data_IF_768838452979
#
_entry.id   IF_768838452979
#
_cell.length_a   1.000
_cell.length_b   1.000
_cell.length_c   1.000
_cell.angle_alpha   90.00
_cell.angle_beta   90.00
_cell.angle_gamma   90.00
#
_symmetry.space_group_name_H-M   'P 1'
#
loop_
_entity.id
_entity.type
_entity.pdbx_description
1 polymer ?
#
# COMPACT_ATOMS: atom_id res chain seq x y z
N UNK A 1 -14.39 9.42 -0.97
CA UNK A 1 -14.84 10.90 -0.72
C UNK A 1 -16.31 11.49 -0.95
N UNK A 2 -16.19 11.16 -2.59
CA UNK A 2 -17.28 11.92 -3.03
C UNK A 2 -19.11 11.26 -3.12
N UNK A 3 -18.80 9.76 -3.63
CA UNK A 3 -19.60 8.46 -3.32
C UNK A 3 -20.22 8.00 -2.20
N UNK A 4 -19.25 8.04 -1.47
CA UNK A 4 -18.68 7.37 0.04
C UNK A 4 -18.71 6.15 0.39
N UNK A 5 -18.92 5.52 -1.06
CA UNK A 5 -18.31 3.86 -1.46
C UNK A 5 -17.09 3.56 -2.39
N UNK A 6 -16.73 2.16 -2.63
CA UNK A 6 -15.75 1.71 -3.81
C UNK A 6 -16.44 1.84 -4.81
N UNK A 7 -15.77 2.24 -5.96
CA UNK A 7 -16.49 2.00 -7.61
C UNK A 7 -16.80 0.68 -8.31
N UNK A 8 -16.09 -0.33 -8.07
CA UNK A 8 -16.38 -1.46 -8.19
C UNK A 8 -16.51 -2.36 -7.53
N UNK A 9 -16.88 -2.23 -6.21
CA UNK A 9 -17.27 -3.33 -5.13
C UNK A 9 -18.86 -3.25 -5.53
N UNK A 10 -19.61 -4.56 -4.82
CA UNK A 10 -20.79 -4.99 -5.03
C UNK A 10 -21.12 -4.12 -3.66
N UNK A 11 -22.09 -3.40 -3.67
CA UNK A 11 -22.80 -3.19 -2.56
C UNK A 11 -23.84 -4.42 -1.90
N UNK A 12 -23.92 -5.36 -2.20
CA UNK A 12 -24.81 -6.28 -2.05
C UNK A 12 -24.19 -7.58 -1.44
N UNK A 13 -22.87 -7.57 -2.27
CA UNK A 13 -21.80 -8.75 -1.89
C UNK A 13 -20.52 -8.17 -1.60
N UNK A 14 -19.95 -7.11 -0.44
CA UNK A 14 -18.89 -6.37 -0.63
C UNK A 14 -17.66 -7.61 -0.64
N UNK A 15 -17.82 -8.80 0.22
CA UNK A 15 -16.91 -9.86 -0.14
C UNK A 15 -16.48 -10.75 -1.47
N UNK A 16 -17.56 -10.26 -2.62
CA UNK A 16 -16.74 -10.88 -3.75
C UNK A 16 -16.08 -10.81 -4.45
N UNK A 17 -14.98 -10.39 -4.32
CA UNK A 17 -13.87 -10.29 -4.75
C UNK A 17 -13.80 -10.63 -6.44
N UNK A 18 -14.06 -11.61 -6.70
CA UNK A 18 -13.96 -11.92 -8.08
C UNK A 18 -15.06 -11.38 -9.09
N UNK A 19 -16.20 -10.44 -8.36
CA UNK A 19 -17.21 -9.57 -8.85
C UNK A 19 -16.61 -8.62 -9.35
N UNK A 20 -15.89 -7.65 -8.13
CA UNK A 20 -15.07 -6.57 -7.88
C UNK A 20 -14.19 -6.39 -9.25
N UNK A 21 -13.08 -7.91 -9.41
CA UNK A 21 -12.01 -7.75 -10.61
C UNK A 21 -12.74 -7.67 -11.58
N UNK A 22 -14.25 -8.14 -12.00
CA UNK A 22 -14.22 -8.25 -13.67
C UNK A 22 -15.34 -6.93 -13.81
N UNK A 23 -15.33 -6.11 -12.58
CA UNK A 23 -16.26 -5.14 -12.88
C UNK A 23 -15.09 -3.62 -13.04
N UNK A 24 -14.01 -4.32 -12.35
CA UNK A 24 -12.32 -3.18 -12.69
C UNK A 24 -12.07 -3.48 -14.03
N UNK A 25 -11.85 -4.99 -14.22
CA UNK A 25 -11.09 -5.16 -15.95
C UNK A 25 -12.41 -4.47 -16.84
N UNK A 26 -13.67 -4.78 -16.90
CA UNK A 26 -14.85 -3.69 -17.79
C UNK A 26 -15.02 -2.55 -17.47
N UNK A 27 -13.95 -1.82 -16.41
CA UNK A 27 -14.22 -0.28 -16.21
C UNK A 27 -16.19 -0.08 -15.70
N UNK A 28 -16.53 -0.79 -15.41
CA UNK A 28 -17.80 -0.70 -14.51
C UNK A 28 -18.08 -0.64 -13.45
N UNK A 29 -18.47 0.73 -13.75
CA UNK A 29 -18.81 1.69 -12.17
C UNK A 29 -20.38 2.60 -12.84
N UNK A 30 -20.78 3.46 -11.59
CA UNK A 30 -21.76 3.77 -11.79
C UNK A 30 -22.03 4.86 -10.35
N UNK A 31 -22.19 6.32 -10.54
CA UNK A 31 -22.40 7.45 -10.03
C UNK A 31 -24.07 7.34 -9.38
N UNK A 32 -24.17 7.05 -8.31
CA UNK A 32 -25.53 6.74 -7.85
C UNK A 32 -26.47 8.20 -8.21
N UNK A 33 -27.81 8.31 -8.36
CA UNK A 33 -28.19 9.92 -8.50
C UNK A 33 -28.49 10.38 -7.80
N UNK A 34 -28.15 9.88 -6.08
CA UNK A 34 -28.92 10.91 -5.32
C UNK A 34 -27.26 11.49 -4.93
N UNK A 35 -26.34 11.03 -5.70
CA UNK A 35 -25.12 12.12 -5.52
C UNK A 35 -24.57 13.37 -6.35
N UNK A 36 -24.81 14.48 -6.46
CA UNK A 36 -25.14 15.49 -6.93
C UNK A 36 -23.16 15.59 -7.47
N UNK A 37 -23.04 15.51 -8.02
CA UNK A 37 -21.52 15.76 -9.03
C UNK A 37 -21.89 16.77 -9.89
N UNK A 38 -20.75 17.90 -9.96
CA UNK A 38 -20.24 18.76 -11.22
C UNK A 38 -20.48 18.35 -12.11
N UNK A 39 -20.33 18.21 -13.89
CA UNK A 39 -20.05 17.50 -15.02
C UNK A 39 -18.62 17.81 -14.91
N UNK A 40 -17.69 18.65 -14.42
CA UNK A 40 -16.55 18.64 -14.62
C UNK A 40 -15.64 17.80 -13.47
N UNK A 41 -16.33 17.31 -12.84
CA UNK A 41 -15.87 15.93 -11.64
C UNK A 41 -16.30 14.86 -12.32
N UNK A 42 -17.17 14.89 -12.92
CA UNK A 42 -17.65 13.51 -13.85
C UNK A 42 -16.96 13.29 -15.12
N UNK A 43 -16.45 14.35 -15.47
CA UNK A 43 -15.74 14.25 -16.55
C UNK A 43 -14.20 14.00 -16.42
N UNK A 44 -13.76 14.28 -15.13
CA UNK A 44 -12.32 14.20 -14.83
C UNK A 44 -12.46 12.35 -14.36
N UNK A 45 -13.27 11.73 -13.57
CA UNK A 45 -13.23 10.72 -12.84
C UNK A 45 -13.53 9.77 -14.51
N UNK A 46 -13.92 9.60 -15.34
CA UNK A 46 -14.29 9.23 -16.55
C UNK A 46 -13.11 9.19 -17.13
N UNK A 47 -12.15 10.22 -17.37
CA UNK A 47 -10.60 10.44 -18.10
C UNK A 47 -9.67 9.29 -17.32
N UNK A 48 -10.03 9.32 -15.74
CA UNK A 48 -9.20 8.22 -14.79
C UNK A 48 -9.64 7.26 -15.17
N UNK A 49 -10.60 6.73 -15.03
CA UNK A 49 -11.35 5.34 -14.86
C UNK A 49 -10.99 4.99 -16.23
N UNK A 50 -9.85 4.77 -17.45
CA UNK A 50 -9.69 4.33 -18.31
C UNK A 50 -9.24 2.85 -18.47
N UNK A 51 -9.59 2.09 -18.97
CA UNK A 51 -9.03 0.72 -19.01
C UNK A 51 -7.52 0.17 -19.36
N UNK A 52 -7.29 0.76 -21.34
CA UNK A 52 -6.43 1.03 -21.59
C UNK A 52 -5.53 2.21 -20.61
N UNK A 53 -4.52 2.10 -20.03
CA UNK A 53 -3.27 3.43 -19.28
C UNK A 53 -2.84 4.10 -20.53
N UNK A 54 -2.43 4.03 -21.62
CA UNK A 54 -2.27 4.88 -22.94
C UNK A 54 -2.52 5.71 -22.85
N UNK A 55 -4.10 5.68 -22.85
CA UNK A 55 -5.68 6.66 -23.30
C UNK A 55 -5.86 7.22 -21.59
N UNK A 56 -5.05 6.74 -20.15
CA UNK A 56 -5.47 7.10 -19.15
C UNK A 56 -5.01 8.92 -18.85
N UNK A 57 -5.60 9.47 -17.85
CA UNK A 57 -4.99 10.89 -18.27
C UNK A 57 -4.15 10.99 -17.22
N UNK A 58 -3.09 11.85 -17.36
CA UNK A 58 -1.78 11.85 -16.61
C UNK A 58 -1.90 12.71 -15.64
N UNK A 59 -1.26 13.10 -14.53
CA UNK A 59 -0.87 13.77 -13.62
C UNK A 59 -0.70 15.16 -14.01
N UNK A 60 0.27 15.51 -14.94
CA UNK A 60 -0.12 17.05 -15.54
C UNK A 60 -1.27 17.68 -15.93
N UNK A 61 -1.80 16.69 -16.91
CA UNK A 61 -3.21 16.87 -17.17
C UNK A 61 -4.42 17.11 -16.25
N UNK A 62 -4.38 16.61 -15.29
CA UNK A 62 -4.79 16.80 -14.02
C UNK A 62 -4.76 18.21 -13.22
N UNK A 63 -3.51 17.92 -12.93
CA UNK A 63 -3.19 19.40 -12.31
C UNK A 63 -3.48 20.54 -13.55
N UNK A 64 -4.04 20.39 -14.53
CA UNK A 64 -4.40 21.63 -15.57
C UNK A 64 -6.02 21.27 -15.64
N UNK A 65 -6.60 19.86 -15.11
CA UNK A 65 -8.27 20.08 -15.39
C UNK A 65 -9.25 20.94 -14.60
N UNK A 66 -9.98 21.48 -15.25
CA UNK A 66 -10.96 22.38 -14.55
C UNK A 66 -11.43 22.22 -13.42
N UNK A 67 -11.84 21.08 -13.04
CA UNK A 67 -12.24 20.67 -11.30
C UNK A 67 -10.98 20.96 -9.99
N UNK A 68 -9.88 20.31 -10.92
CA UNK A 68 -8.88 20.51 -9.82
C UNK A 68 -8.50 21.90 -9.49
N UNK A 69 -8.09 22.80 -10.59
CA UNK A 69 -8.11 24.08 -10.62
C UNK A 69 -8.84 24.65 -9.56
N UNK A 70 -10.19 24.36 -10.14
CA UNK A 70 -11.42 25.41 -9.07
C UNK A 70 -10.75 25.37 -7.56
N UNK A 71 -10.66 26.27 -6.91
CA UNK A 71 -10.21 26.71 -5.56
C UNK A 71 -9.26 26.07 -5.08
N UNK A 72 -8.23 26.14 -6.38
CA UNK A 72 -6.91 25.49 -5.83
C UNK A 72 -5.76 26.62 -5.08
N UNK A 73 -5.65 26.56 -3.54
CA UNK A 73 -4.38 27.41 -2.83
C UNK A 73 -3.45 27.81 -3.54
N UNK A 74 -3.06 28.72 -4.07
CA UNK A 74 -1.54 29.48 -4.00
C UNK A 74 -0.50 28.70 -3.90
N UNK A 75 -0.69 28.00 -2.50
CA UNK A 75 0.82 27.17 -2.23
C UNK A 75 0.91 26.16 -2.83
N UNK A 76 -0.18 25.51 -3.43
CA UNK A 76 -0.17 24.30 -3.79
C UNK A 76 -0.02 24.42 -5.08
N UNK A 77 -0.16 25.76 -5.97
CA UNK A 77 0.07 25.90 -7.56
C UNK A 77 1.78 25.49 -7.97
N UNK A 78 2.67 25.85 -7.10
CA UNK A 78 4.33 25.84 -7.30
C UNK A 78 4.88 24.54 -6.57
N UNK A 79 4.88 23.08 -7.57
CA UNK A 79 5.35 22.33 -6.68
C UNK A 79 7.23 22.11 -6.62
N UNK A 80 7.52 23.86 -7.65
CA UNK A 80 8.97 23.64 -7.11
C UNK A 80 9.23 24.70 -6.20
N UNK A 81 8.76 25.78 -5.57
CA UNK A 81 8.98 26.02 -4.71
C UNK A 81 8.69 25.89 -3.06
N UNK A 82 8.05 25.10 -3.02
CA UNK A 82 7.51 24.49 -1.68
C UNK A 82 7.95 23.19 -1.07
N UNK A 83 9.04 22.55 -1.92
CA UNK A 83 9.38 21.42 -1.78
C UNK A 83 10.79 21.90 -1.13
N UNK A 84 11.38 22.70 -0.97
CA UNK A 84 12.72 23.58 -0.51
C UNK A 84 12.80 24.55 0.38
N UNK A 85 11.75 24.56 1.10
CA UNK A 85 11.59 25.33 2.27
C UNK A 85 10.69 25.02 3.87
N UNK A 86 10.64 23.99 3.76
CA UNK A 86 10.22 22.92 4.81
C UNK A 86 11.53 22.34 5.55
N UNK A 87 11.83 23.41 6.29
CA UNK A 87 12.87 22.45 7.37
C UNK A 87 12.15 22.04 8.91
N UNK A 88 11.60 20.80 9.27
CA UNK A 88 10.83 20.37 10.42
C UNK A 88 11.73 21.02 11.47
N UNK A 89 11.48 21.80 12.19
CA UNK A 89 12.40 22.47 13.37
C UNK A 89 12.47 21.76 14.18
N UNK A 90 11.82 20.59 14.88
CA UNK A 90 11.81 20.23 15.89
C UNK A 90 12.48 18.17 15.45
N UNK A 91 12.48 18.00 14.32
CA UNK A 91 13.05 16.71 13.95
C UNK A 91 14.96 16.59 13.34
N UNK A 92 15.61 15.91 14.08
CA UNK A 92 16.77 16.26 13.68
C UNK A 92 16.74 15.45 12.46
N UNK A 93 17.08 15.81 11.14
CA UNK A 93 16.97 15.08 9.65
C UNK A 93 18.53 14.63 10.10
N UNK A 94 18.29 12.80 9.72
CA UNK A 94 19.58 12.16 9.92
C UNK A 94 20.26 12.41 8.44
N UNK A 95 21.39 11.94 7.97
CA UNK A 95 22.12 12.11 6.99
C UNK A 95 21.89 10.49 6.23
N UNK A 96 22.30 10.39 4.76
CA UNK A 96 22.29 9.69 4.60
C UNK A 96 23.01 8.03 4.81
N UNK A 97 24.39 8.56 5.56
CA UNK A 97 24.93 7.79 6.10
C UNK A 97 24.19 7.30 7.63
N UNK A 98 23.99 8.08 8.68
CA UNK A 98 23.17 7.61 9.55
C UNK A 98 22.41 6.54 9.50
N UNK A 99 21.46 7.00 8.31
CA UNK A 99 20.33 6.29 7.59
C UNK A 99 20.91 4.84 7.44
N UNK A 100 21.82 4.71 6.72
CA UNK A 100 22.39 3.45 5.87
C UNK A 100 22.70 2.61 7.47
N UNK A 101 23.50 3.10 8.08
CA UNK A 101 24.25 2.74 9.72
C UNK A 101 23.25 1.99 10.30
N UNK A 102 22.07 2.75 10.33
CA UNK A 102 21.02 2.26 11.59
C UNK A 102 20.33 0.91 10.36
N UNK A 103 19.89 1.05 9.25
CA UNK A 103 19.42 -0.11 8.48
C UNK A 103 20.44 -1.13 8.67
N UNK A 104 22.15 -1.17 8.41
CA UNK A 104 22.40 -2.15 8.72
C UNK A 104 22.61 -2.83 10.26
N UNK A 105 22.97 -2.03 11.12
CA UNK A 105 22.48 -2.35 12.75
C UNK A 105 20.95 -3.07 12.83
N UNK A 106 20.11 -2.57 12.04
CA UNK A 106 18.51 -3.06 12.28
C UNK A 106 18.98 -4.51 11.58
N UNK A 107 19.67 -5.11 10.67
CA UNK A 107 19.95 -6.69 10.07
C UNK A 107 20.67 -7.30 11.33
N UNK A 108 21.42 -6.90 12.59
CA UNK A 108 21.91 -7.70 13.38
C UNK A 108 20.73 -8.16 14.21
N UNK A 109 20.61 -9.76 14.60
CA UNK A 109 19.97 -10.02 15.45
C UNK A 109 20.28 -9.48 16.82
N UNK A 110 19.47 -9.34 17.86
CA UNK A 110 19.71 -9.18 18.93
C UNK A 110 20.44 -10.64 19.61
N UNK A 111 21.89 -9.79 20.07
CA UNK A 111 22.72 -11.07 20.84
C UNK A 111 21.98 -11.53 21.82
N UNK A 112 21.43 -12.92 21.82
CA UNK A 112 20.61 -13.50 23.23
C UNK A 112 20.14 -12.84 23.99
N UNK A 113 19.11 -12.78 24.79
CA UNK A 113 18.79 -12.69 26.40
C UNK A 113 19.59 -14.19 26.72
N UNK A 114 20.84 -14.27 26.53
CA UNK A 114 21.51 -15.68 27.06
C UNK A 114 21.94 -15.37 28.62
N UNK A 115 20.72 -15.56 29.07
CA UNK A 115 20.46 -15.83 30.69
C UNK A 115 19.64 -16.07 31.50
N UNK A 116 19.03 -17.53 30.78
CA UNK A 116 18.49 -18.69 31.39
C UNK A 116 19.16 -20.06 30.93
N UNK A 117 20.16 -20.20 30.48
CA UNK A 117 20.84 -21.33 30.46
C UNK A 117 21.68 -21.92 31.55
N UNK A 118 21.64 -21.95 32.77
CA UNK A 118 21.68 -22.48 34.02
C UNK A 118 21.23 -23.56 34.91
N UNK A 119 19.69 -24.04 34.60
CA UNK A 119 19.17 -24.51 35.53
C UNK A 119 18.08 -25.75 34.95
N UNK A 120 18.45 -26.26 34.08
CA UNK A 120 17.81 -27.61 33.71
C UNK A 120 18.76 -28.96 33.14
N UNK A 121 19.83 -29.09 33.35
CA UNK A 121 20.59 -30.10 33.18
C UNK A 121 20.49 -31.13 34.58
N UNK A 122 19.30 -32.05 34.32
CA UNK A 122 19.10 -33.17 35.25
C UNK A 122 17.78 -33.08 36.27
N UNK A 123 16.84 -33.69 35.31
CA UNK A 123 15.85 -34.61 36.45
C UNK A 123 15.25 -35.32 35.23
N UNK A 124 15.44 -36.85 35.10
CA UNK A 124 15.19 -37.82 34.73
C UNK A 124 13.16 -37.71 35.21
N UNK A 125 12.51 -37.45 34.27
CA UNK A 125 11.24 -37.97 34.69
C UNK A 125 10.45 -38.89 33.19
N UNK A 126 10.61 -39.79 33.42
CA UNK A 126 9.48 -40.92 31.87
C UNK A 126 8.34 -40.68 32.86
N UNK A 127 7.64 -39.58 31.63
CA UNK A 127 6.39 -40.14 31.34
C UNK A 127 5.88 -39.95 29.91
N UNK A 128 5.60 -41.25 29.49
CA UNK A 128 4.52 -41.59 28.38
C UNK A 128 3.33 -40.33 27.95
N UNK A 129 4.03 -39.47 26.49
CA UNK A 129 2.67 -38.71 26.56
C UNK A 129 2.77 -38.73 24.34
N UNK A 130 1.79 -39.68 24.13
CA UNK A 130 2.04 -40.04 22.71
C UNK A 130 2.05 -39.08 21.76
N UNK A 131 2.52 -39.06 20.65
CA UNK A 131 2.15 -38.48 19.58
C UNK A 131 1.36 -37.41 18.75
N UNK A 132 2.24 -36.66 18.20
CA UNK A 132 1.54 -35.92 17.08
C UNK A 132 3.07 -35.43 16.09
N UNK A 133 2.93 -36.15 15.60
CA UNK A 133 4.09 -36.32 14.39
C UNK A 133 3.02 -34.81 13.39
N UNK A 134 3.31 -33.85 14.03
CA UNK A 134 2.90 -32.69 12.91
C UNK A 134 4.23 -32.48 11.59
N UNK A 135 3.83 -33.19 10.76
CA UNK A 135 4.24 -33.08 9.34
C UNK A 135 4.19 -31.57 9.38
N UNK A 136 5.44 -31.21 8.57
CA UNK A 136 5.64 -29.85 8.05
C UNK A 136 6.35 -30.03 6.69
N UNK A 137 6.35 -30.74 5.86
CA UNK A 137 6.07 -30.11 4.49
C UNK A 137 5.88 -28.79 4.25
N UNK A 138 6.76 -28.01 4.18
CA UNK A 138 6.87 -26.27 3.89
C UNK A 138 7.84 -26.51 2.56
N UNK A 139 6.69 -27.12 1.33
CA UNK A 139 7.34 -26.24 0.39
C UNK A 139 8.15 -25.36 -0.14
N UNK A 140 9.48 -24.75 0.63
CA UNK A 140 10.52 -24.38 -0.47
C UNK A 140 10.44 -24.07 -2.02
N UNK A 141 9.55 -23.18 -2.30
CA UNK A 141 9.70 -23.02 -4.12
C UNK A 141 9.12 -21.72 -4.13
N UNK A 142 9.55 -20.50 -3.14
CA UNK A 142 9.01 -19.00 -3.62
C UNK A 142 10.66 -18.66 -4.16
N UNK A 143 11.00 -19.28 -5.12
CA UNK A 143 11.72 -18.96 -6.47
C UNK A 143 11.16 -17.48 -6.40
N UNK A 144 11.31 -16.48 -6.14
CA UNK A 144 11.44 -15.25 -7.13
C UNK A 144 11.87 -14.80 -8.35
N UNK A 145 10.83 -15.31 -9.54
CA UNK A 145 11.38 -14.93 -10.67
C UNK A 145 11.26 -13.55 -11.07
N UNK A 146 12.14 -12.84 -11.42
CA UNK A 146 11.90 -11.61 -11.32
C UNK A 146 12.63 -11.20 -13.21
N UNK A 147 10.90 -11.39 -13.81
CA UNK A 147 11.21 -11.18 -15.47
C UNK A 147 11.61 -9.64 -15.87
N UNK A 148 12.33 -9.40 -16.26
CA UNK A 148 13.00 -8.43 -17.05
C UNK A 148 12.31 -8.67 -18.53
N UNK A 149 11.23 -7.85 -19.22
CA UNK A 149 10.93 -7.16 -19.84
C UNK A 149 12.13 -6.34 -21.11
N UNK A 150 12.27 -7.02 -22.34
CA UNK A 150 13.57 -6.47 -23.28
C UNK A 150 12.24 -5.25 -24.13
#
# INVERSE_FOLDING_TARGET
MVVGAYPFEDPEEPKNFRKTIQRILNVQYAIPDNVNISLECRHLISRIFVGDPAMRITIPEIRNHSWFLKNLPADLMDDDSMSNQYEEPDQPMQTMDQIMQILTEATIPPACSRSINILADGLDMDDDMDDLESDSDLDVDSSGEIVYAM
#
